data_IF_479828717806
#
_entry.id   IF_479828717806
#
_cell.length_a   1.000
_cell.length_b   1.000
_cell.length_c   1.000
_cell.angle_alpha   90.00
_cell.angle_beta   90.00
_cell.angle_gamma   90.00
#
_symmetry.space_group_name_H-M   'P 1'
#
loop_
_entity.id
_entity.type
_entity.pdbx_description
1 polymer ?
#
# COMPACT_ATOMS: atom_id res chain seq x y z
N UNK A 1 -35.20 28.52 39.16
CA UNK A 1 -34.18 28.16 39.45
C UNK A 1 -34.72 26.42 38.65
N UNK A 2 -35.83 26.07 38.28
CA UNK A 2 -35.87 24.64 38.01
C UNK A 2 -35.90 24.55 36.52
N UNK A 3 -36.79 25.91 35.57
CA UNK A 3 -36.49 26.33 33.92
C UNK A 3 -34.79 26.39 33.55
N UNK A 4 -33.56 26.56 34.77
CA UNK A 4 -32.56 26.71 33.84
C UNK A 4 -31.97 25.57 34.17
N UNK A 5 -32.24 24.65 35.24
CA UNK A 5 -32.09 23.44 35.02
C UNK A 5 -32.46 22.51 33.84
N UNK A 6 -33.43 22.60 33.51
CA UNK A 6 -34.34 21.93 32.71
C UNK A 6 -33.92 22.60 30.83
N UNK A 7 -33.52 23.69 31.06
CA UNK A 7 -32.84 24.56 29.54
C UNK A 7 -31.35 23.63 29.50
N UNK A 8 -30.81 23.86 30.86
CA UNK A 8 -29.15 23.48 30.46
C UNK A 8 -28.99 21.40 30.53
N UNK A 9 -30.08 20.98 30.68
CA UNK A 9 -30.55 19.60 30.30
C UNK A 9 -30.42 19.15 29.10
N UNK A 10 -31.52 20.15 28.22
CA UNK A 10 -32.10 20.09 26.85
C UNK A 10 -30.49 20.29 26.23
N UNK A 11 -29.71 21.34 26.40
CA UNK A 11 -28.70 21.58 25.71
C UNK A 11 -27.51 20.57 25.79
N UNK A 12 -27.44 20.38 27.18
CA UNK A 12 -26.24 19.36 27.20
C UNK A 12 -27.00 17.78 26.52
N UNK A 13 -28.28 17.14 26.45
CA UNK A 13 -28.84 16.34 25.72
C UNK A 13 -28.48 16.38 24.04
N UNK A 14 -28.47 17.63 23.48
CA UNK A 14 -28.47 17.96 21.84
C UNK A 14 -26.94 18.14 21.54
N UNK A 15 -26.09 18.56 22.99
CA UNK A 15 -24.73 18.42 22.40
C UNK A 15 -23.99 17.31 22.36
N UNK A 16 -24.68 16.63 23.03
CA UNK A 16 -23.88 15.03 23.15
C UNK A 16 -24.30 13.70 22.00
N UNK A 17 -25.85 14.29 21.69
CA UNK A 17 -26.40 14.42 20.03
C UNK A 17 -25.04 14.11 18.97
N UNK A 18 -24.87 15.54 18.64
CA UNK A 18 -24.18 16.12 18.29
C UNK A 18 -22.76 15.65 17.78
N UNK A 19 -22.11 15.63 18.84
CA UNK A 19 -20.83 15.28 19.34
C UNK A 19 -20.88 13.35 18.62
N UNK A 20 -22.10 12.56 19.06
CA UNK A 20 -22.01 11.23 18.41
C UNK A 20 -22.36 11.23 17.13
N UNK A 21 -22.72 12.08 16.44
CA UNK A 21 -23.01 11.95 14.90
C UNK A 21 -21.93 12.25 14.56
N UNK A 22 -21.01 13.47 14.74
CA UNK A 22 -19.63 13.93 14.21
C UNK A 22 -18.54 12.66 14.65
N UNK A 23 -18.73 12.26 15.61
CA UNK A 23 -17.88 10.85 15.92
C UNK A 23 -18.39 9.23 14.64
N UNK A 24 -19.48 9.28 14.91
CA UNK A 24 -20.02 8.72 13.86
C UNK A 24 -19.81 9.14 12.44
N UNK A 25 -19.64 9.53 11.54
CA UNK A 25 -18.95 10.72 10.44
C UNK A 25 -17.34 10.25 10.23
N UNK A 26 -16.72 10.05 11.03
CA UNK A 26 -14.81 10.05 11.01
C UNK A 26 -14.94 8.71 11.12
N UNK A 27 -16.13 7.54 11.21
CA UNK A 27 -15.46 6.25 11.14
C UNK A 27 -15.88 5.93 9.66
N UNK A 28 -14.72 6.88 8.83
CA UNK A 28 -15.40 6.91 7.60
C UNK A 28 -15.12 5.32 6.77
N UNK A 29 -16.35 5.00 6.19
CA UNK A 29 -15.76 4.00 5.11
C UNK A 29 -14.78 4.15 3.94
N UNK A 30 -14.00 2.97 4.25
CA UNK A 30 -12.75 2.83 3.36
C UNK A 30 -13.38 3.16 2.20
N UNK A 31 -12.86 4.40 1.15
CA UNK A 31 -14.01 4.46 -0.29
C UNK A 31 -12.56 3.91 -1.32
N UNK A 32 -12.40 2.75 -2.09
CA UNK A 32 -11.90 2.89 -2.80
C UNK A 32 -11.13 3.89 -3.96
N UNK A 33 -9.68 3.98 -3.91
CA UNK A 33 -9.45 5.31 -5.18
C UNK A 33 -9.10 4.75 -6.27
N UNK A 34 -9.97 5.48 -7.50
CA UNK A 34 -10.14 5.29 -8.86
C UNK A 34 -8.83 6.12 -9.23
N UNK A 35 -8.01 5.43 -10.40
CA UNK A 35 -7.00 6.24 -10.66
C UNK A 35 -7.32 5.99 -12.42
N UNK A 36 -7.34 6.88 -13.26
CA UNK A 36 -7.07 6.61 -15.08
C UNK A 36 -5.63 6.35 -15.16
N UNK A 37 -4.87 6.79 -14.32
CA UNK A 37 -3.19 6.61 -14.80
C UNK A 37 -2.23 6.88 -13.41
N UNK A 38 -1.32 5.91 -13.15
CA UNK A 38 -0.42 5.95 -12.73
C UNK A 38 1.32 6.02 -13.14
N UNK A 39 1.91 6.93 -12.66
CA UNK A 39 3.16 7.28 -13.16
C UNK A 39 4.00 7.20 -11.62
N UNK A 40 4.80 5.73 -11.44
CA UNK A 40 5.36 5.41 -10.42
C UNK A 40 6.52 4.78 -10.51
N UNK A 41 7.66 4.45 -9.71
CA UNK A 41 8.59 3.39 -9.82
C UNK A 41 8.99 2.17 -9.44
N UNK A 42 7.49 1.78 -8.46
CA UNK A 42 7.39 0.90 -7.62
C UNK A 42 5.89 0.94 -7.31
N UNK A 43 5.55 -0.09 -7.17
CA UNK A 43 4.53 -0.29 -6.13
C UNK A 43 4.33 -1.51 -5.26
N UNK A 44 3.70 -1.60 -4.26
CA UNK A 44 4.31 -2.70 -3.08
C UNK A 44 2.64 -3.05 -2.91
N UNK A 45 1.82 -4.26 -2.61
CA UNK A 45 0.40 -4.56 -2.05
C UNK A 45 1.28 -5.51 -1.31
N UNK A 46 0.41 -4.80 0.26
CA UNK A 46 1.21 -5.56 1.77
C UNK A 46 -0.17 -6.21 2.18
N UNK A 47 0.12 -6.84 3.50
CA UNK A 47 -1.28 -7.23 4.07
C UNK A 47 -1.61 -6.30 5.08
N UNK A 48 -2.47 -6.35 5.87
CA UNK A 48 -2.50 -5.28 6.89
C UNK A 48 -2.04 -5.33 8.29
N UNK A 49 -1.03 -6.43 8.16
CA UNK A 49 0.63 -6.60 9.10
C UNK A 49 1.54 -5.66 8.45
N UNK A 50 1.32 -5.16 7.11
CA UNK A 50 2.41 -4.75 6.46
C UNK A 50 3.30 -6.00 5.68
N UNK A 51 2.90 -7.19 5.79
CA UNK A 51 3.63 -8.09 5.13
C UNK A 51 3.37 -7.93 4.22
N UNK A 52 4.97 -8.18 3.06
CA UNK A 52 4.76 -7.56 1.50
C UNK A 52 4.57 -8.89 0.84
N UNK A 53 3.39 -8.71 -0.16
CA UNK A 53 2.78 -10.07 -0.88
C UNK A 53 3.24 -10.07 -2.57
N UNK A 54 3.39 -8.70 -3.08
CA UNK A 54 3.81 -7.98 -4.97
C UNK A 54 5.00 -7.16 -4.22
N UNK A 55 5.35 -7.11 -5.14
CA UNK A 55 6.05 -5.57 -5.84
C UNK A 55 5.99 -5.52 -7.41
N UNK A 56 5.34 -4.65 -8.00
CA UNK A 56 5.69 -4.17 -9.37
C UNK A 56 6.68 -2.94 -9.21
N UNK A 57 7.99 -3.18 -10.30
CA UNK A 57 9.17 -2.16 -10.07
C UNK A 57 9.96 -2.41 -11.25
N UNK A 58 10.52 -0.88 -11.57
CA UNK A 58 11.43 -0.83 -12.67
C UNK A 58 12.67 -1.20 -12.20
N UNK A 59 13.78 -1.36 -13.31
CA UNK A 59 14.71 -1.26 -12.99
C UNK A 59 15.81 -0.76 -12.20
N UNK A 60 15.46 0.82 -11.68
CA UNK A 60 16.40 1.32 -10.73
C UNK A 60 15.41 1.15 -9.10
N UNK A 61 14.43 0.48 -9.05
CA UNK A 61 13.93 0.48 -7.89
C UNK A 61 13.45 -1.21 -7.64
N UNK A 62 14.38 -1.97 -8.51
CA UNK A 62 13.83 -3.17 -8.55
C UNK A 62 14.59 -4.00 -7.27
N UNK A 63 13.57 -5.05 -6.12
CA UNK A 63 14.29 -5.40 -4.84
C UNK A 63 15.02 -6.14 -5.55
N UNK A 64 16.65 -6.25 -3.99
CA UNK A 64 17.27 -7.94 -4.22
C UNK A 64 16.07 -9.05 -3.54
N UNK A 65 17.30 -9.76 -2.87
CA UNK A 65 15.91 -11.34 -2.43
C UNK A 65 15.63 -10.90 -1.15
N UNK A 66 14.19 -11.34 -1.22
CA UNK A 66 14.04 -10.74 0.30
C UNK A 66 13.27 -12.29 1.05
N UNK A 67 13.74 -12.46 1.69
CA UNK A 67 13.89 -13.75 2.67
C UNK A 67 13.00 -13.18 4.68
N UNK A 68 11.76 -13.81 4.55
CA UNK A 68 10.95 -13.19 5.86
C UNK A 68 10.98 -11.86 5.99
N UNK A 69 11.04 -11.33 5.47
CA UNK A 69 10.64 -9.48 5.27
C UNK A 69 12.06 -8.69 4.82
N UNK A 70 13.06 -9.41 4.81
CA UNK A 70 14.11 -8.90 4.89
C UNK A 70 15.06 -9.15 3.64
N UNK A 71 15.53 -7.27 2.99
CA UNK A 71 15.95 -7.42 1.81
C UNK A 71 17.46 -8.14 2.08
N UNK A 72 18.11 -8.44 1.36
CA UNK A 72 19.50 -9.16 1.10
C UNK A 72 20.09 -8.49 -0.49
N UNK A 73 21.11 -8.18 -0.61
CA UNK A 73 21.63 -8.48 -1.89
C UNK A 73 21.70 -9.14 -2.94
N UNK A 74 20.68 -9.42 -4.06
CA UNK A 74 21.03 -10.29 -5.23
C UNK A 74 21.61 -9.82 -6.67
N UNK A 75 22.94 -10.11 -6.18
CA UNK A 75 23.60 -9.51 -7.84
C UNK A 75 23.51 -10.17 -9.09
N UNK A 76 22.35 -10.96 -9.20
CA UNK A 76 22.17 -11.24 -10.68
C UNK A 76 20.46 -10.58 -10.75
N UNK A 77 20.29 -9.73 -10.27
CA UNK A 77 19.24 -9.34 -10.69
C UNK A 77 19.50 -7.62 -11.31
N UNK A 78 20.62 -7.14 -11.15
CA UNK A 78 20.79 -5.33 -11.70
C UNK A 78 20.18 -5.21 -13.70
N UNK A 79 19.87 -5.93 -14.02
CA UNK A 79 19.32 -6.14 -15.01
C UNK A 79 17.60 -5.99 -15.06
N UNK A 80 16.97 -6.24 -13.88
CA UNK A 80 15.74 -6.36 -13.87
C UNK A 80 14.76 -5.40 -13.37
N UNK A 81 13.46 -6.08 -14.24
CA UNK A 81 12.33 -4.86 -13.88
C UNK A 81 11.22 -6.10 -14.10
N UNK A 82 10.15 -5.89 -13.63
CA UNK A 82 8.77 -6.90 -13.38
C UNK A 82 7.73 -6.91 -12.22
N UNK A 83 7.44 -7.80 -12.18
CA UNK A 83 6.69 -8.13 -10.86
C UNK A 83 7.24 -9.56 -9.62
N UNK A 84 7.62 -9.74 -8.48
CA UNK A 84 7.43 -10.11 -8.01
C UNK A 84 6.50 -10.78 -6.52
N UNK A 85 6.62 -11.58 -6.70
CA UNK A 85 5.46 -12.48 -5.42
C UNK A 85 6.14 -12.53 -4.08
N UNK A 86 5.51 -13.06 -2.78
CA UNK A 86 6.06 -13.28 -1.54
C UNK A 86 5.21 -14.07 -0.43
N UNK A 87 5.68 -15.21 -0.23
CA UNK A 87 4.57 -16.32 0.52
C UNK A 87 4.27 -15.46 2.23
N UNK A 88 3.57 -16.63 2.92
CA UNK A 88 2.72 -15.76 3.75
C UNK A 88 3.90 -15.45 4.99
N UNK A 89 5.37 -16.07 5.23
CA UNK A 89 6.29 -15.52 5.98
C UNK A 89 7.10 -14.14 5.35
N UNK A 90 6.85 -13.53 4.55
CA UNK A 90 7.80 -12.50 3.33
C UNK A 90 8.64 -12.70 2.99
N UNK A 91 9.03 -14.13 2.64
CA UNK A 91 10.13 -14.38 1.65
C UNK A 91 9.16 -14.82 0.25
N UNK A 92 10.32 -14.38 -1.09
CA UNK A 92 10.09 -14.13 -2.26
C UNK A 92 10.13 -15.72 -2.74
N UNK A 93 8.95 -15.87 -3.48
CA UNK A 93 8.73 -17.38 -4.22
C UNK A 93 8.07 -17.66 -5.31
N UNK A 94 8.76 -16.66 -6.31
CA UNK A 94 8.54 -16.01 -7.41
C UNK A 94 8.60 -14.92 -8.48
N UNK A 95 8.43 -14.67 -9.49
CA UNK A 95 8.19 -13.20 -10.02
C UNK A 95 8.17 -13.49 -11.92
N UNK A 96 7.83 -12.46 -12.31
CA UNK A 96 7.38 -12.35 -14.08
C UNK A 96 8.84 -11.54 -14.05
N UNK A 97 9.93 -11.20 -14.14
CA UNK A 97 10.90 -10.57 -14.13
C UNK A 97 11.22 -10.44 -15.58
N UNK A 98 11.53 -9.53 -16.51
CA UNK A 98 11.84 -9.13 -17.57
C UNK A 98 13.29 -8.19 -17.94
N UNK A 99 14.39 -8.63 -18.51
CA UNK A 99 15.16 -7.83 -18.80
C UNK A 99 15.12 -7.80 -20.52
N UNK A 100 15.93 -6.00 -20.77
CA UNK A 100 15.73 -6.18 -22.06
C UNK A 100 17.46 -5.29 -22.10
N UNK A 101 18.11 -5.36 -23.18
CA UNK A 101 19.49 -4.58 -23.60
C UNK A 101 19.35 -4.41 -24.74
N UNK A 102 19.28 -3.16 -25.35
CA UNK A 102 20.44 -2.69 -26.64
C UNK A 102 22.02 -3.00 -26.95
N UNK A 103 22.31 -4.02 -27.67
CA UNK A 103 23.51 -3.80 -27.54
C UNK A 103 23.91 -3.64 -29.65
N UNK A 104 25.06 -3.10 -29.51
CA UNK A 104 25.11 -2.54 -30.98
C UNK A 104 24.46 -3.05 -32.28
N UNK A 105 22.67 -2.33 -31.28
CA UNK A 105 21.62 -2.25 -32.64
C UNK A 105 20.48 -3.49 -32.34
N UNK A 106 20.88 -4.72 -31.74
CA UNK A 106 20.49 -6.04 -31.56
C UNK A 106 19.88 -5.35 -30.04
N UNK A 107 18.22 -6.12 -30.00
CA UNK A 107 17.74 -6.59 -29.03
C UNK A 107 17.69 -7.77 -28.10
N UNK A 108 18.39 -7.77 -26.90
CA UNK A 108 18.01 -8.43 -26.61
C UNK A 108 17.00 -8.99 -25.48
N UNK A 109 16.39 -9.77 -25.08
CA UNK A 109 15.01 -9.94 -24.28
C UNK A 109 15.02 -11.23 -23.68
N UNK A 110 14.54 -11.21 -22.52
CA UNK A 110 14.49 -12.37 -21.25
C UNK A 110 13.43 -11.73 -20.61
#
# INVERSE_FOLDING_TARGET
MKFQKTAAAYAAGVATTFIAIAAGQAIGAAHNTDFDTITVHRINVVEPDGTLRMTISNRAQFPGLIVKGKQMPHSDRNYAAGMLFFNDEGTENGGLIFGGKSKDGHVESG
#
